data_IF_581101125904
#
_entry.id   IF_581101125904
#
_cell.length_a   1.000
_cell.length_b   1.000
_cell.length_c   1.000
_cell.angle_alpha   90.00
_cell.angle_beta   90.00
_cell.angle_gamma   90.00
#
_symmetry.space_group_name_H-M   'P 1'
#
loop_
_entity.id
_entity.type
_entity.pdbx_description
1 polymer ?
#
# COMPACT_ATOMS: atom_id res chain seq x y z
N UNK A 1 -7.65 -22.19 -8.93
CA UNK A 1 -7.74 -20.29 -9.61
C UNK A 1 -9.29 -19.40 -9.14
N UNK A 2 -10.09 -20.51 -10.19
CA UNK A 2 -11.19 -20.04 -10.09
C UNK A 2 -12.55 -19.70 -8.81
N UNK A 3 -12.26 -20.47 -8.09
CA UNK A 3 -13.01 -20.72 -6.56
C UNK A 3 -12.29 -19.90 -5.91
N UNK A 4 -10.82 -19.07 -5.91
CA UNK A 4 -10.25 -18.74 -5.00
C UNK A 4 -10.67 -16.66 -5.28
N UNK A 5 -10.99 -16.84 -6.68
CA UNK A 5 -10.95 -15.75 -7.03
C UNK A 5 -12.50 -15.24 -6.55
N UNK A 6 -13.80 -16.50 -6.74
CA UNK A 6 -14.91 -16.09 -6.21
C UNK A 6 -14.50 -15.98 -5.37
N UNK A 7 -14.20 -16.29 -4.51
CA UNK A 7 -14.00 -16.20 -2.83
C UNK A 7 -13.38 -14.53 -2.57
N UNK A 8 -12.59 -13.86 -3.22
CA UNK A 8 -12.08 -12.92 -3.24
C UNK A 8 -13.15 -12.34 -3.85
N UNK A 9 -13.98 -12.19 -4.64
CA UNK A 9 -14.97 -11.58 -4.97
C UNK A 9 -16.10 -11.01 -4.11
N UNK A 10 -16.09 -12.22 -3.45
CA UNK A 10 -17.42 -12.40 -2.16
C UNK A 10 -16.73 -11.30 -1.22
N UNK A 11 -15.60 -11.51 -0.81
CA UNK A 11 -14.87 -10.40 -0.04
C UNK A 11 -15.31 -9.11 -0.02
N UNK A 12 -14.61 -8.73 -1.54
CA UNK A 12 -14.52 -7.29 -1.76
C UNK A 12 -15.77 -6.93 -1.41
N UNK A 13 -17.20 -7.65 -1.95
CA UNK A 13 -18.23 -7.20 -2.38
C UNK A 13 -19.06 -7.36 -0.54
N UNK A 14 -18.32 -8.25 -0.03
CA UNK A 14 -18.80 -7.94 1.88
C UNK A 14 -18.09 -6.52 2.44
N UNK A 15 -16.78 -5.69 2.21
CA UNK A 15 -16.54 -4.97 2.30
C UNK A 15 -17.08 -3.90 2.11
N UNK A 16 -17.56 -3.58 0.56
CA UNK A 16 -17.99 -2.48 -0.19
C UNK A 16 -19.64 -2.43 0.30
N UNK A 17 -20.21 -3.66 0.58
CA UNK A 17 -21.05 -3.47 1.68
C UNK A 17 -21.92 -2.65 2.74
N UNK A 18 -23.05 -1.85 3.06
CA UNK A 18 -22.92 -1.33 4.30
C UNK A 18 -22.40 -2.39 5.66
N UNK A 19 -22.77 -3.25 5.25
CA UNK A 19 -22.15 -4.50 6.79
C UNK A 19 -20.22 -4.63 6.84
N UNK A 20 -19.93 -4.04 5.80
CA UNK A 20 -18.56 -4.00 5.40
C UNK A 20 -18.15 -2.64 6.27
N UNK A 21 -18.65 -1.61 6.76
CA UNK A 21 -18.33 -0.22 6.99
C UNK A 21 -17.43 -0.43 8.15
N UNK A 22 -16.99 -1.19 8.89
CA UNK A 22 -16.66 -1.45 10.09
C UNK A 22 -14.95 -1.87 9.73
N UNK A 23 -15.18 -2.84 8.83
CA UNK A 23 -13.79 -3.86 8.13
C UNK A 23 -13.27 -2.01 7.83
N UNK A 24 -13.83 -1.27 6.40
CA UNK A 24 -13.59 -0.35 5.78
C UNK A 24 -12.67 0.39 6.86
N UNK A 25 -13.53 0.80 8.03
CA UNK A 25 -12.58 1.75 8.94
C UNK A 25 -11.80 1.20 8.67
N UNK A 26 -11.45 0.35 9.80
CA UNK A 26 -10.12 -0.69 10.05
C UNK A 26 -8.99 -0.83 9.06
N UNK A 27 -9.43 -0.79 7.92
CA UNK A 27 -8.38 -1.22 6.39
C UNK A 27 -7.87 0.13 6.55
N UNK A 28 -8.45 1.42 6.36
CA UNK A 28 -7.59 2.80 6.11
C UNK A 28 -7.30 2.72 7.41
N UNK A 29 -7.19 2.64 8.52
CA UNK A 29 -6.59 3.15 9.97
C UNK A 29 -4.84 2.09 9.78
N UNK A 30 -5.18 0.47 9.42
CA UNK A 30 -4.09 0.23 8.95
C UNK A 30 -3.55 0.54 8.11
N UNK A 31 -3.75 0.66 7.16
CA UNK A 31 -3.66 1.80 5.55
C UNK A 31 -2.51 2.77 6.20
N UNK A 32 -2.82 3.66 6.71
CA UNK A 32 -2.37 4.56 7.27
C UNK A 32 -1.07 4.15 8.41
N UNK A 33 -1.42 3.11 9.32
CA UNK A 33 -0.51 2.86 9.88
C UNK A 33 0.71 1.96 9.27
N UNK A 34 0.39 1.90 8.11
CA UNK A 34 1.65 0.92 7.22
C UNK A 34 2.32 1.82 6.75
N UNK A 35 1.79 2.92 5.76
CA UNK A 35 2.31 3.94 5.02
C UNK A 35 3.09 5.18 5.80
N UNK A 36 2.91 5.02 7.77
CA UNK A 36 3.61 5.93 8.52
C UNK A 36 4.65 5.29 8.75
N UNK A 37 4.99 3.79 8.74
CA UNK A 37 5.96 2.81 9.09
C UNK A 37 6.76 2.78 7.72
N UNK A 38 6.21 2.82 6.88
CA UNK A 38 7.14 3.07 5.19
C UNK A 38 7.67 3.79 5.30
N UNK A 39 7.27 5.50 5.57
CA UNK A 39 7.84 6.76 5.60
C UNK A 39 8.92 6.85 6.41
N UNK A 40 8.91 6.54 7.68
CA UNK A 40 9.84 5.86 8.61
C UNK A 40 10.94 5.80 8.51
N UNK A 41 10.59 4.28 7.72
CA UNK A 41 11.47 3.77 7.78
C UNK A 41 12.37 3.88 6.17
N UNK A 42 11.69 4.69 5.40
CA UNK A 42 13.40 5.09 4.39
C UNK A 42 13.28 5.90 4.88
N UNK A 43 12.84 7.03 5.70
CA UNK A 43 13.54 8.16 6.43
C UNK A 43 14.94 7.91 6.54
N UNK A 44 14.79 6.84 7.70
CA UNK A 44 15.59 6.08 8.66
C UNK A 44 16.68 5.86 8.09
N UNK A 45 16.71 4.77 6.81
CA UNK A 45 17.68 4.19 6.07
C UNK A 45 18.32 5.47 5.34
N UNK A 46 17.69 6.86 5.23
CA UNK A 46 18.22 7.96 4.94
C UNK A 46 19.09 8.57 5.59
N UNK A 47 18.78 8.96 6.87
CA UNK A 47 19.33 9.91 7.76
C UNK A 47 20.79 9.11 7.96
N UNK A 48 20.73 7.41 8.49
CA UNK A 48 21.52 6.82 9.20
C UNK A 48 22.21 6.35 8.19
N UNK A 49 22.46 6.46 6.90
CA UNK A 49 23.27 5.95 6.14
C UNK A 49 24.73 4.93 6.64
N UNK A 50 25.31 5.86 7.70
CA UNK A 50 25.98 4.63 8.59
C UNK A 50 25.89 4.63 9.64
N UNK A 51 25.57 2.91 10.42
CA UNK A 51 25.66 2.25 12.01
C UNK A 51 24.97 3.48 12.51
N UNK A 52 23.45 2.88 13.07
CA UNK A 52 23.30 3.11 13.98
C UNK A 52 22.60 2.28 15.02
N UNK A 53 23.40 1.07 15.84
CA UNK A 53 22.85 -0.03 16.59
C UNK A 53 22.21 0.42 17.55
N UNK A 54 20.96 0.65 17.30
CA UNK A 54 20.22 1.44 18.62
C UNK A 54 18.73 1.19 18.78
N UNK A 55 18.53 0.84 18.14
CA UNK A 55 17.03 0.81 17.87
C UNK A 55 15.95 -0.40 17.85
N UNK A 56 16.84 -1.17 18.05
CA UNK A 56 16.62 -2.50 17.81
C UNK A 56 15.13 -3.50 18.05
N UNK A 57 14.52 -2.80 18.89
CA UNK A 57 12.91 -3.68 19.43
C UNK A 57 12.07 -3.03 18.81
N UNK A 58 11.93 -1.44 18.54
CA UNK A 58 10.43 -1.21 18.04
C UNK A 58 10.51 -0.95 16.00
N UNK A 59 11.86 -0.68 15.55
CA UNK A 59 11.96 -1.06 14.14
C UNK A 59 11.64 -2.54 13.89
N UNK A 60 11.64 -3.51 14.49
CA UNK A 60 11.64 -5.12 14.36
C UNK A 60 10.07 -5.15 13.94
N UNK A 61 9.35 -4.48 14.47
CA UNK A 61 7.79 -5.06 14.99
C UNK A 61 7.31 -4.13 13.18
N UNK A 62 7.55 -2.96 12.93
CA UNK A 62 7.04 -2.05 11.96
C UNK A 62 7.60 -2.76 10.55
N UNK A 63 8.61 -3.07 11.11
CA UNK A 63 9.91 -3.35 9.66
C UNK A 63 9.20 -4.96 8.85
N UNK A 64 8.65 -5.69 10.16
CA UNK A 64 7.92 -6.98 10.12
C UNK A 64 6.26 -6.79 9.54
N UNK A 65 6.06 -6.55 9.73
CA UNK A 65 4.26 -5.46 9.22
C UNK A 65 4.74 -4.84 7.70
N UNK A 66 5.42 -4.24 7.26
CA UNK A 66 5.64 -3.60 6.16
C UNK A 66 6.00 -4.93 5.22
N UNK A 67 7.00 -6.13 5.54
CA UNK A 67 7.26 -6.90 4.83
C UNK A 67 6.21 -7.79 4.61
N UNK A 68 5.27 -7.90 5.63
CA UNK A 68 4.14 -8.56 5.33
C UNK A 68 3.15 -8.02 4.59
N UNK A 69 3.08 -6.89 4.43
CA UNK A 69 1.93 -6.20 3.12
C UNK A 69 2.63 -6.27 2.05
N UNK A 70 4.21 -6.04 1.84
CA UNK A 70 5.07 -6.18 0.52
C UNK A 70 5.03 -7.65 0.05
N UNK A 71 5.11 -8.97 1.28
CA UNK A 71 5.13 -10.33 1.02
C UNK A 71 3.60 -10.32 0.13
N UNK A 72 2.56 -9.95 0.79
CA UNK A 72 1.38 -10.10 0.50
C UNK A 72 0.53 -9.57 -1.15
N UNK A 73 1.24 -8.36 -1.04
CA UNK A 73 1.24 -7.62 -2.31
C UNK A 73 1.81 -8.84 -3.78
N UNK A 74 3.33 -8.80 -3.53
CA UNK A 74 4.23 -10.43 -4.52
C UNK A 74 3.17 -11.34 -4.46
N UNK A 75 2.76 -11.77 -3.86
CA UNK A 75 1.85 -12.76 -4.03
C UNK A 75 0.57 -13.08 -4.35
N UNK A 76 -0.22 -12.04 -4.03
CA UNK A 76 -1.10 -11.99 -5.00
C UNK A 76 -0.44 -11.25 -6.88
N UNK A 77 0.17 -10.63 -6.60
CA UNK A 77 0.64 -10.52 -8.25
C UNK A 77 0.67 -11.85 -9.19
N UNK A 78 1.81 -12.54 -8.05
CA UNK A 78 1.98 -13.84 -8.35
C UNK A 78 0.33 -14.59 -9.21
N UNK A 79 -0.39 -14.53 -8.17
CA UNK A 79 -1.74 -15.31 -7.94
C UNK A 79 -2.11 -14.59 -9.72
N UNK A 80 -2.43 -13.28 -9.44
CA UNK A 80 -2.76 -12.53 -10.82
C UNK A 80 -2.13 -12.98 -12.49
N UNK A 81 -0.82 -12.85 -12.11
CA UNK A 81 -0.15 -13.58 -13.16
C UNK A 81 -0.21 -14.87 -13.58
N UNK A 82 -0.97 -16.06 -12.42
CA UNK A 82 -1.50 -17.52 -13.34
C UNK A 82 -2.92 -17.25 -13.59
N UNK A 83 -3.39 -16.67 -13.58
CA UNK A 83 -4.60 -16.34 -14.20
C UNK A 83 -5.34 -15.17 -14.44
N UNK A 84 -4.80 -14.75 -15.41
CA UNK A 84 -4.72 -13.00 -15.52
C UNK A 84 -6.45 -13.07 -16.34
N UNK A 85 -6.64 -13.85 -16.98
CA UNK A 85 -7.99 -13.53 -17.38
C UNK A 85 -9.02 -13.90 -16.07
N UNK A 86 -9.17 -14.29 -15.42
CA UNK A 86 -10.39 -14.62 -14.35
C UNK A 86 -10.09 -13.24 -13.53
N UNK A 87 -8.66 -13.28 -12.73
CA UNK A 87 -8.66 -12.04 -12.20
C UNK A 87 -8.31 -10.75 -12.40
N UNK A 88 -8.49 -10.09 -13.78
CA UNK A 88 -8.25 -8.84 -14.55
C UNK A 88 -10.29 -8.95 -14.67
N UNK A 89 -10.88 -10.07 -15.57
CA UNK A 89 -12.22 -9.40 -15.13
C UNK A 89 -12.82 -9.64 -13.91
N UNK A 90 -12.68 -9.68 -12.89
CA UNK A 90 -13.03 -9.67 -11.54
C UNK A 90 -12.58 -8.73 -10.84
N UNK A 91 -11.30 -7.43 -11.52
CA UNK A 91 -11.00 -6.58 -10.67
C UNK A 91 -11.63 -5.64 -11.12
N UNK A 92 -11.64 -5.68 -12.73
CA UNK A 92 -12.85 -4.76 -13.47
C UNK A 92 -14.51 -4.67 -13.40
N UNK A 93 -15.19 -6.12 -12.84
CA UNK A 93 -16.57 -6.07 -12.50
C UNK A 93 -16.68 -5.31 -10.66
N UNK A 94 -15.60 -5.23 -10.25
CA UNK A 94 -15.15 -4.37 -8.76
C UNK A 94 -14.96 -3.40 -8.75
N UNK A 95 -14.06 -3.06 -9.75
CA UNK A 95 -13.72 -1.20 -9.72
C UNK A 95 -15.11 -0.47 -10.32
N UNK A 96 -15.74 -0.64 -11.60
CA UNK A 96 -16.71 -0.18 -12.04
C UNK A 96 -18.23 0.06 -11.12
N UNK A 97 -17.88 -0.82 -9.96
CA UNK A 97 -19.09 -0.54 -8.38
C UNK A 97 -18.65 0.65 -8.03
N UNK A 98 -19.91 1.98 -7.69
CA UNK A 98 -19.47 3.17 -7.10
C UNK A 98 -19.89 3.20 -5.74
N UNK A 99 -19.76 1.88 -5.07
CA UNK A 99 -18.88 2.14 -3.92
C UNK A 99 -17.47 1.52 -3.73
N UNK A 100 -16.74 0.93 -4.84
CA UNK A 100 -15.39 1.01 -5.00
C UNK A 100 -15.02 2.17 -5.01
N UNK A 101 -15.71 3.00 -6.03
CA UNK A 101 -15.23 4.26 -6.04
C UNK A 101 -14.85 5.42 -4.65
N UNK A 102 -16.29 5.24 -3.76
CA UNK A 102 -16.74 6.22 -2.86
C UNK A 102 -15.68 5.66 -1.41
N UNK A 103 -15.16 4.06 -1.83
CA UNK A 103 -13.93 3.65 -0.57
C UNK A 103 -12.83 4.30 -1.14
N UNK A 104 -12.74 4.11 -2.08
CA UNK A 104 -11.31 4.52 -3.04
C UNK A 104 -10.87 5.80 -2.23
N UNK A 105 -12.04 7.08 -2.46
CA UNK A 105 -12.05 8.47 -2.21
C UNK A 105 -11.76 8.74 -0.84
N UNK A 106 -12.44 7.88 -0.15
CA UNK A 106 -12.33 7.66 1.83
C UNK A 106 -11.05 7.25 1.92
N UNK A 107 -10.35 6.64 1.55
CA UNK A 107 -8.67 6.25 1.56
C UNK A 107 -7.93 7.01 1.31
N UNK A 108 -7.91 7.66 -0.21
CA UNK A 108 -7.18 8.91 -0.95
C UNK A 108 -7.31 9.89 -0.27
N UNK A 109 -8.81 10.69 0.88
CA UNK A 109 -8.92 11.61 1.78
C UNK A 109 -8.59 11.78 3.38
N UNK A 110 -8.64 10.33 3.76
CA UNK A 110 -8.00 10.17 4.94
C UNK A 110 -6.53 10.12 5.08
N UNK A 111 -5.70 9.46 3.80
CA UNK A 111 -3.98 9.90 3.74
C UNK A 111 -4.03 11.10 3.55
N UNK A 112 -5.02 12.25 2.51
CA UNK A 112 -4.48 13.35 2.12
C UNK A 112 -4.66 13.99 3.87
N UNK A 113 -5.89 14.25 4.52
CA UNK A 113 -6.09 14.45 5.94
C UNK A 113 -4.71 14.47 6.98
N UNK A 114 -4.23 13.16 6.96
CA UNK A 114 -3.01 12.43 7.38
C UNK A 114 -1.75 13.08 7.40
N UNK A 115 -1.40 13.23 5.69
CA UNK A 115 -0.22 13.85 5.36
C UNK A 115 0.06 14.97 5.89
N UNK A 116 -1.41 15.84 5.46
CA UNK A 116 -1.51 17.45 5.93
C UNK A 116 -1.04 17.86 7.28
N UNK A 117 -1.39 17.21 8.39
CA UNK A 117 -0.99 17.42 9.45
C UNK A 117 0.02 16.67 10.36
N UNK A 118 0.68 15.65 9.56
CA UNK A 118 2.05 14.89 10.34
C UNK A 118 2.92 14.47 9.59
N UNK A 119 3.12 15.10 8.28
CA UNK A 119 4.02 14.61 7.55
C UNK A 119 4.22 15.61 6.52
N UNK A 120 4.84 16.84 6.09
CA UNK A 120 4.98 17.40 5.53
C UNK A 120 6.65 17.25 4.92
N UNK A 121 7.78 17.11 6.02
CA UNK A 121 9.07 17.15 5.44
C UNK A 121 9.45 15.34 5.11
N UNK A 122 9.20 14.60 5.86
CA UNK A 122 9.52 13.33 5.33
C UNK A 122 8.56 12.39 4.42
N UNK A 123 7.42 13.14 3.90
CA UNK A 123 6.74 12.97 2.68
C UNK A 123 7.55 13.77 1.46
N UNK A 124 8.08 14.98 1.59
CA UNK A 124 8.43 15.77 0.82
C UNK A 124 9.82 14.78 0.20
N UNK A 125 10.99 14.72 1.59
CA UNK A 125 11.99 13.60 1.18
C UNK A 125 11.79 12.42 0.37
N UNK A 126 10.79 11.27 0.66
CA UNK A 126 10.87 10.51 0.20
C UNK A 126 10.29 10.58 -1.12
N UNK A 127 9.46 11.37 -1.58
CA UNK A 127 8.74 11.73 -3.24
C UNK A 127 10.15 12.04 -3.39
N UNK A 128 10.98 12.77 -3.41
CA UNK A 128 12.08 13.48 -3.88
C UNK A 128 12.96 12.42 -4.68
N UNK A 129 13.61 11.83 -3.92
CA UNK A 129 14.20 10.44 -4.09
C UNK A 129 13.38 9.81 -4.80
N UNK A 130 12.22 9.31 -4.99
CA UNK A 130 12.04 8.47 -5.59
C UNK A 130 11.56 9.01 -7.06
N UNK A 131 11.55 10.62 -7.07
CA UNK A 131 11.48 11.13 -8.77
C UNK A 131 13.14 10.95 -8.81
N UNK A 132 13.73 11.12 -8.09
CA UNK A 132 15.63 11.30 -8.73
C UNK A 132 16.08 9.83 -9.26
N UNK A 133 15.56 8.71 -7.93
CA UNK A 133 15.67 7.49 -8.47
C UNK A 133 15.22 7.17 -9.68
N UNK A 134 13.64 7.35 -10.21
CA UNK A 134 12.82 7.23 -11.57
C UNK A 134 13.81 8.16 -12.61
N UNK A 135 14.04 9.67 -12.16
CA UNK A 135 15.17 10.32 -13.45
C UNK A 135 16.26 9.65 -13.48
N UNK A 136 17.01 8.77 -12.83
CA UNK A 136 18.43 8.21 -12.63
C UNK A 136 18.32 6.86 -13.41
N UNK A 137 17.30 6.51 -13.09
CA UNK A 137 16.98 4.82 -14.12
C UNK A 137 16.49 5.38 -15.33
N UNK A 138 16.22 6.48 -15.99
CA UNK A 138 15.69 6.51 -17.10
C UNK A 138 16.66 6.79 -17.71
N UNK A 139 17.74 7.78 -17.53
CA UNK A 139 18.74 8.40 -17.92
C UNK A 139 20.00 6.97 -18.15
N UNK A 140 20.00 6.39 -17.58
CA UNK A 140 20.51 4.97 -17.68
C UNK A 140 19.97 3.47 -18.72
N UNK A 141 18.72 3.91 -19.04
CA UNK A 141 18.47 3.43 -20.30
C UNK A 141 18.42 3.84 -21.37
N UNK A 142 18.77 4.75 -21.81
CA UNK A 142 19.19 5.67 -22.70
C UNK A 142 20.31 6.00 -23.23
N UNK A 143 21.63 5.08 -22.78
CA UNK A 143 22.94 4.94 -23.06
C UNK A 143 23.07 3.61 -23.76
#
# INVERSE_FOLDING_TARGET
MRAVVSATEDLFKFILSDKGLRVRVFLVQDIIKAIDIFLQDEVVANIFDEKVQARETAESEGHAMLMRVVNGLKSFRHAVKLAPEVWTAMLIRMTVKPEAHKFTFDIISALLIHFSRKIPETFWICISRILHKLVKNYSHVDL
#
